data_IF_543309300618
#
_entry.id   IF_543309300618
#
_cell.length_a   1.000
_cell.length_b   1.000
_cell.length_c   1.000
_cell.angle_alpha   90.00
_cell.angle_beta   90.00
_cell.angle_gamma   90.00
#
_symmetry.space_group_name_H-M   'P 1'
#
loop_
_entity.id
_entity.type
_entity.pdbx_description
1 polymer ?
#
# COMPACT_ATOMS: atom_id res chain seq x y z
N UNK A 1 -4.92 -0.65 28.51
CA UNK A 1 -3.77 -0.14 28.34
C UNK A 1 -4.29 0.82 27.48
N UNK A 2 -3.32 1.73 27.08
CA UNK A 2 -3.57 2.93 25.87
C UNK A 2 -2.78 2.26 24.79
N UNK A 3 -2.71 2.61 23.43
CA UNK A 3 -2.38 2.21 22.48
C UNK A 3 -0.40 2.78 22.65
N UNK A 4 0.68 2.78 22.17
CA UNK A 4 1.95 3.06 22.04
C UNK A 4 2.40 3.24 21.05
N UNK A 5 2.94 4.00 20.13
CA UNK A 5 3.99 4.59 19.20
C UNK A 5 4.98 4.71 19.71
N UNK A 6 5.97 4.83 18.68
CA UNK A 6 7.63 5.11 18.44
C UNK A 6 7.68 6.63 17.77
N UNK A 7 8.30 7.21 18.77
CA UNK A 7 8.72 8.86 18.10
C UNK A 7 10.18 9.32 18.26
N UNK A 8 10.90 8.99 17.21
CA UNK A 8 12.15 9.74 17.07
C UNK A 8 13.27 8.86 18.23
N UNK A 9 12.95 8.06 18.79
CA UNK A 9 13.81 7.10 19.60
C UNK A 9 13.10 6.51 20.93
N UNK A 10 11.69 7.09 21.52
CA UNK A 10 11.00 6.75 22.39
C UNK A 10 9.51 5.81 21.98
N UNK A 11 9.18 5.66 23.10
CA UNK A 11 8.17 4.44 23.04
C UNK A 11 7.08 5.22 24.00
N UNK A 12 6.41 5.63 23.00
CA UNK A 12 5.54 6.57 24.04
C UNK A 12 3.77 6.21 23.59
N UNK A 13 3.03 6.67 24.90
CA UNK A 13 1.53 6.62 24.75
C UNK A 13 0.74 7.55 23.09
N UNK A 14 -0.32 6.63 22.65
CA UNK A 14 -0.44 7.72 21.14
C UNK A 14 -0.61 8.69 21.44
N UNK A 15 -1.32 8.80 22.67
CA UNK A 15 -2.07 10.02 22.65
C UNK A 15 -0.93 10.99 23.04
N UNK A 16 -0.15 10.76 23.51
CA UNK A 16 0.89 12.02 24.05
C UNK A 16 2.01 12.24 22.86
N UNK A 17 2.17 11.35 21.46
CA UNK A 17 2.46 10.50 20.39
C UNK A 17 2.77 12.09 19.39
N UNK A 18 4.16 13.12 19.26
CA UNK A 18 3.98 14.65 18.64
C UNK A 18 5.11 14.09 17.94
N UNK A 19 5.23 15.17 16.91
CA UNK A 19 6.25 15.28 15.86
C UNK A 19 6.34 16.97 16.42
N UNK A 20 7.67 17.48 15.92
CA UNK A 20 8.29 19.07 15.62
C UNK A 20 7.18 19.70 14.69
N UNK A 21 6.76 20.97 15.19
CA UNK A 21 5.96 21.74 14.16
C UNK A 21 6.62 22.00 12.82
N UNK A 22 7.76 22.13 13.07
CA UNK A 22 8.93 22.30 11.72
C UNK A 22 9.53 21.04 11.07
N UNK A 23 9.16 20.21 11.07
CA UNK A 23 9.31 18.90 11.05
C UNK A 23 9.08 18.59 9.16
N UNK A 24 9.84 18.50 8.38
CA UNK A 24 9.40 18.63 7.07
C UNK A 24 8.65 18.17 6.17
N UNK A 25 8.27 16.52 7.07
CA UNK A 25 7.16 15.68 6.42
C UNK A 25 5.89 16.27 6.66
N UNK A 26 5.68 17.12 7.87
CA UNK A 26 4.46 17.73 8.47
C UNK A 26 4.03 19.31 7.60
N UNK A 27 5.54 19.86 7.14
CA UNK A 27 4.99 21.30 6.46
C UNK A 27 4.83 20.98 4.50
N UNK A 28 5.95 20.18 4.42
CA UNK A 28 6.18 19.61 3.29
C UNK A 28 6.10 18.74 2.15
N UNK A 29 5.54 17.40 2.76
CA UNK A 29 4.95 16.15 2.85
C UNK A 29 6.68 15.60 2.13
N UNK A 30 7.80 16.09 2.76
CA UNK A 30 9.67 15.85 2.87
C UNK A 30 9.41 14.65 3.47
N UNK A 31 8.66 13.32 3.07
CA UNK A 31 8.91 12.05 4.45
C UNK A 31 8.44 10.80 2.97
N UNK A 32 9.02 9.72 3.23
CA UNK A 32 8.33 8.68 2.59
C UNK A 32 7.23 8.22 4.20
N UNK A 33 6.59 7.09 3.31
CA UNK A 33 6.30 5.73 4.33
C UNK A 33 6.20 4.79 3.88
N UNK A 34 6.08 3.70 4.35
CA UNK A 34 5.93 1.90 4.79
C UNK A 34 4.59 1.67 5.52
N UNK A 35 4.20 0.50 4.83
CA UNK A 35 2.72 -0.13 5.33
C UNK A 35 3.11 -1.59 5.61
N UNK A 36 3.39 -2.63 6.48
CA UNK A 36 3.49 -3.96 6.80
C UNK A 36 2.07 -4.45 6.65
N UNK A 37 1.83 -5.02 6.47
CA UNK A 37 0.93 -6.37 7.06
C UNK A 37 1.28 -7.12 7.91
N UNK A 38 0.75 -7.50 9.00
CA UNK A 38 0.72 -8.40 10.13
C UNK A 38 -0.13 -9.55 10.53
N UNK A 39 0.31 -10.72 10.85
CA UNK A 39 -0.16 -11.71 10.66
C UNK A 39 0.58 -12.95 11.92
N UNK A 40 -0.26 -13.37 12.52
CA UNK A 40 0.34 -13.60 14.57
C UNK A 40 1.44 -12.90 14.59
N UNK A 41 1.72 -11.53 14.78
CA UNK A 41 2.45 -10.58 15.46
C UNK A 41 3.96 -10.89 14.76
N UNK A 42 3.73 -11.17 13.27
CA UNK A 42 4.64 -11.34 12.55
C UNK A 42 4.87 -10.31 11.32
N UNK A 43 5.87 -9.70 10.76
CA UNK A 43 5.52 -9.06 9.47
C UNK A 43 5.49 -9.69 8.59
N UNK A 44 4.97 -9.49 7.00
CA UNK A 44 4.72 -9.83 6.32
C UNK A 44 5.64 -9.17 5.17
N UNK A 45 6.30 -9.85 3.72
CA UNK A 45 6.64 -9.30 3.07
C UNK A 45 8.03 -8.53 3.73
N UNK A 46 8.84 -8.84 4.64
CA UNK A 46 9.89 -7.71 5.19
C UNK A 46 10.81 -7.71 3.90
N UNK A 47 11.47 -8.65 3.41
CA UNK A 47 12.26 -7.72 2.42
C UNK A 47 12.15 -6.74 1.33
N UNK A 48 10.07 -7.25 0.75
CA UNK A 48 10.04 -5.88 -0.10
C UNK A 48 9.86 -4.72 0.21
N UNK A 49 9.44 -5.25 1.74
CA UNK A 49 9.20 -3.30 2.09
C UNK A 49 10.00 -3.04 2.40
N UNK A 50 11.30 -3.45 3.32
CA UNK A 50 12.75 -3.07 3.15
C UNK A 50 13.43 -2.05 2.76
N UNK A 51 13.20 -3.09 1.48
CA UNK A 51 14.05 -2.29 -0.15
C UNK A 51 13.26 -1.34 -0.95
N UNK A 52 12.14 -1.20 -1.02
CA UNK A 52 11.23 -0.08 -1.13
C UNK A 52 11.26 0.96 -0.22
N UNK A 53 11.44 0.58 1.18
CA UNK A 53 11.94 1.80 1.73
C UNK A 53 13.12 2.25 1.79
N UNK A 54 14.12 1.72 1.70
CA UNK A 54 15.81 2.22 0.83
C UNK A 54 15.91 3.05 0.09
N UNK A 55 14.77 1.95 -1.39
CA UNK A 55 14.85 2.72 -2.27
C UNK A 55 13.90 4.27 -2.68
N UNK A 56 12.99 4.14 -1.56
CA UNK A 56 11.78 5.77 -1.49
C UNK A 56 12.72 6.70 -1.24
N UNK A 57 13.59 6.30 0.03
CA UNK A 57 14.78 7.24 0.83
C UNK A 57 15.86 7.96 0.16
N UNK A 58 16.75 7.26 -1.04
CA UNK A 58 17.78 7.30 -1.69
C UNK A 58 16.92 8.17 -2.86
N UNK A 59 15.39 8.11 -3.40
CA UNK A 59 14.70 8.81 -4.36
C UNK A 59 14.45 10.62 -3.72
N UNK A 60 14.43 10.72 -2.30
CA UNK A 60 14.76 12.14 -1.79
C UNK A 60 16.01 12.06 -1.41
N UNK A 61 16.85 11.59 -1.49
CA UNK A 61 18.26 12.13 -0.72
C UNK A 61 18.16 11.85 0.68
N UNK A 62 17.29 11.00 1.87
CA UNK A 62 17.17 11.13 2.91
C UNK A 62 17.37 9.92 3.50
N UNK A 63 18.70 9.78 4.17
CA UNK A 63 19.52 8.71 4.75
C UNK A 63 18.34 7.75 5.16
N UNK A 64 18.87 6.81 5.96
CA UNK A 64 18.29 5.53 6.54
C UNK A 64 18.08 6.13 7.99
N UNK A 65 17.47 6.37 9.06
CA UNK A 65 17.26 6.87 10.24
C UNK A 65 18.51 5.61 11.29
N UNK A 66 17.89 4.29 10.78
CA UNK A 66 18.91 3.71 11.64
C UNK A 66 19.08 2.11 10.56
N UNK A 67 19.87 1.21 11.23
CA UNK A 67 20.11 -0.21 10.60
C UNK A 67 19.27 -0.71 10.17
N UNK A 68 18.41 -1.72 8.98
CA UNK A 68 17.79 -2.36 9.53
C UNK A 68 17.22 -3.47 10.20
N UNK A 69 18.31 -3.68 11.05
CA UNK A 69 18.31 -4.62 12.21
C UNK A 69 17.68 -4.26 13.34
N UNK A 70 17.98 -2.45 13.52
CA UNK A 70 17.43 -1.78 14.66
C UNK A 70 16.24 -0.96 14.53
N UNK A 71 15.93 -1.05 13.02
CA UNK A 71 14.29 -0.85 12.90
C UNK A 71 13.35 -1.66 12.73
N UNK A 72 13.77 -2.80 12.18
CA UNK A 72 13.35 -4.02 12.65
C UNK A 72 12.55 -4.80 14.12
N UNK A 73 13.59 -4.12 15.07
CA UNK A 73 13.49 -4.23 16.60
C UNK A 73 12.67 -3.44 16.92
N UNK A 74 13.02 -1.95 16.39
CA UNK A 74 11.74 -0.99 16.70
C UNK A 74 10.70 -0.91 16.26
N UNK A 75 10.47 -2.01 14.88
CA UNK A 75 8.57 -2.51 14.42
C UNK A 75 8.07 -3.25 15.33
N UNK A 76 9.37 -4.54 15.64
CA UNK A 76 8.63 -5.64 16.23
C UNK A 76 8.50 -5.38 17.93
N UNK A 77 9.19 -4.36 18.60
CA UNK A 77 8.93 -3.74 19.77
C UNK A 77 7.61 -2.88 20.01
N UNK A 78 7.40 -2.11 18.59
CA UNK A 78 6.06 -1.68 19.26
C UNK A 78 4.91 -2.38 18.62
N UNK A 79 4.51 -3.23 17.94
CA UNK A 79 3.61 -4.65 18.22
C UNK A 79 3.92 -5.04 19.55
N UNK A 80 4.96 -5.64 20.07
CA UNK A 80 4.58 -5.97 21.19
C UNK A 80 4.19 -5.48 22.40
N UNK A 81 4.57 -4.00 22.40
CA UNK A 81 4.00 -3.30 23.36
C UNK A 81 2.18 -3.31 22.92
N UNK A 82 1.56 -2.97 22.09
CA UNK A 82 0.89 -2.69 21.95
C UNK A 82 0.14 -4.20 21.83
N UNK A 83 0.32 -6.08 21.90
CA UNK A 83 -0.38 -6.88 22.02
C UNK A 83 -1.39 -6.97 20.87
N UNK A 84 -0.75 -6.46 19.61
CA UNK A 84 -1.83 -6.72 18.27
C UNK A 84 -0.88 -8.13 18.02
N UNK A 85 -1.73 -9.24 17.32
CA UNK A 85 -1.10 -9.96 16.33
C UNK A 85 -1.64 -9.57 15.01
N UNK A 86 -2.68 -9.25 14.77
CA UNK A 86 -3.22 -9.13 13.43
C UNK A 86 -3.87 -7.84 13.14
N UNK A 87 -3.19 -6.85 11.91
CA UNK A 87 -3.25 -5.66 11.60
C UNK A 87 -2.17 -4.95 11.13
N UNK A 88 -2.00 -3.88 10.70
CA UNK A 88 -0.39 -2.82 10.17
C UNK A 88 -0.01 -2.17 10.47
N UNK A 89 1.34 -2.29 10.43
CA UNK A 89 2.17 -1.41 11.20
C UNK A 89 2.59 -0.61 10.39
N UNK A 90 2.62 1.18 10.49
CA UNK A 90 2.85 1.89 9.40
C UNK A 90 4.07 2.64 10.27
N UNK A 91 5.41 3.23 9.41
CA UNK A 91 6.05 3.52 9.19
C UNK A 91 6.73 4.64 8.71
N UNK A 92 6.47 5.91 9.21
CA UNK A 92 7.07 7.07 7.89
C UNK A 92 8.05 7.68 8.85
N UNK A 93 9.13 8.29 7.85
CA UNK A 93 10.44 8.99 8.04
C UNK A 93 10.22 10.01 7.36
N UNK A 94 10.67 11.50 7.88
CA UNK A 94 11.01 12.49 7.47
C UNK A 94 12.18 13.03 6.98
N UNK A 95 12.60 14.02 6.39
CA UNK A 95 13.79 14.37 6.75
C UNK A 95 14.31 15.12 7.77
N UNK A 96 13.06 15.06 8.54
CA UNK A 96 13.38 15.94 10.02
C UNK A 96 12.99 17.20 10.69
N UNK A 97 13.35 17.97 11.27
CA UNK A 97 13.42 18.96 11.92
C UNK A 97 14.37 20.56 11.41
N UNK A 98 13.59 20.94 10.71
CA UNK A 98 14.65 22.32 10.09
C UNK A 98 13.80 23.51 9.88
N UNK A 99 14.16 24.78 9.67
CA UNK A 99 13.59 26.13 9.28
C UNK A 99 13.10 26.00 8.00
N UNK A 100 11.57 26.50 7.75
CA UNK A 100 10.81 26.12 6.67
C UNK A 100 11.49 26.99 5.34
N UNK A 101 11.96 26.27 4.63
CA UNK A 101 12.38 26.14 3.34
C UNK A 101 12.07 25.24 2.01
N UNK A 102 11.74 25.67 0.84
CA UNK A 102 11.49 24.44 -0.06
C UNK A 102 12.56 23.79 -0.32
N UNK A 103 14.06 24.43 -0.51
CA UNK A 103 15.38 23.56 -0.54
C UNK A 103 15.57 23.00 0.53
N UNK A 104 16.43 21.82 0.05
CA UNK A 104 16.79 20.97 0.94
C UNK A 104 17.84 21.35 2.54
N UNK A 105 17.53 21.47 3.51
CA UNK A 105 18.58 22.05 4.30
C UNK A 105 20.04 22.26 4.10
N UNK A 106 20.61 22.95 4.27
CA UNK A 106 22.05 23.44 4.30
C UNK A 106 23.21 22.32 5.43
N UNK A 107 22.84 22.22 6.33
CA UNK A 107 23.23 21.26 7.43
C UNK A 107 22.58 19.89 7.77
N UNK A 108 23.34 18.45 7.52
CA UNK A 108 22.18 17.48 7.73
C UNK A 108 21.81 17.32 8.49
N UNK A 109 20.36 17.08 8.52
CA UNK A 109 19.33 16.82 9.09
C UNK A 109 18.90 15.44 9.82
N UNK A 110 18.76 15.12 11.10
CA UNK A 110 18.30 13.64 11.24
C UNK A 110 17.36 13.38 11.12
N UNK A 111 16.48 12.10 10.10
CA UNK A 111 15.58 11.89 9.64
C UNK A 111 14.72 11.23 11.47
N UNK A 112 13.52 12.07 11.22
CA UNK A 112 12.43 11.78 12.06
C UNK A 112 11.50 10.64 11.75
N UNK A 113 11.58 9.83 13.04
CA UNK A 113 10.88 8.38 12.87
C UNK A 113 9.78 8.17 13.60
N UNK A 114 8.62 7.77 12.86
CA UNK A 114 7.22 7.22 13.37
C UNK A 114 7.13 6.29 13.04
N UNK A 115 6.74 5.44 14.11
CA UNK A 115 5.94 3.97 13.92
C UNK A 115 4.85 3.87 14.62
N UNK A 116 3.52 3.26 14.02
CA UNK A 116 2.13 3.22 14.59
C UNK A 116 2.13 2.05 14.44
N UNK A 117 0.68 1.38 15.56
CA UNK A 117 0.56 -0.16 14.91
C UNK A 117 -1.26 0.30 15.12
N UNK A 118 -1.44 -0.78 13.99
CA UNK A 118 -3.52 -0.84 14.19
C UNK A 118 -3.90 -2.07 13.90
N UNK A 119 -4.76 -2.27 14.82
CA UNK A 119 -5.66 -3.69 14.81
C UNK A 119 -6.04 -3.85 13.22
N UNK A 120 -6.28 -4.85 12.66
CA UNK A 120 -7.43 -5.40 11.90
C UNK A 120 -8.34 -6.53 12.39
N UNK A 121 -9.10 -6.38 11.39
CA UNK A 121 -10.02 -8.24 11.83
C UNK A 121 -9.93 -8.82 11.01
N UNK A 122 -8.96 -10.08 10.78
CA UNK A 122 -9.28 -11.21 10.15
C UNK A 122 -10.09 -11.87 8.75
N UNK A 123 -11.21 -11.95 9.79
CA UNK A 123 -12.39 -12.35 9.61
C UNK A 123 -13.23 -11.52 8.47
N UNK A 124 -13.60 -10.75 9.56
CA UNK A 124 -14.12 -9.35 8.36
C UNK A 124 -13.39 -9.19 7.23
N UNK A 125 -12.35 -8.84 7.15
CA UNK A 125 -11.41 -9.05 5.42
C UNK A 125 -11.87 -10.01 4.73
N UNK A 126 -12.24 -11.32 5.25
CA UNK A 126 -12.22 -12.56 4.71
C UNK A 126 -13.18 -12.54 4.29
N UNK A 127 -14.65 -12.38 4.68
CA UNK A 127 -15.89 -11.70 4.70
C UNK A 127 -16.25 -11.27 3.42
N UNK A 128 -15.66 -10.06 3.70
CA UNK A 128 -15.44 -8.90 2.26
C UNK A 128 -14.71 -9.16 1.22
N UNK A 129 -13.61 -9.96 1.16
CA UNK A 129 -13.26 -10.87 0.01
C UNK A 129 -13.77 -11.66 -0.69
N UNK A 130 -14.85 -12.49 0.56
CA UNK A 130 -15.96 -13.82 -0.05
C UNK A 130 -16.78 -12.80 -0.91
N UNK A 131 -17.20 -11.98 -0.67
CA UNK A 131 -18.05 -10.67 -1.41
C UNK A 131 -17.93 -9.93 -2.49
N UNK A 132 -16.30 -9.72 -2.34
CA UNK A 132 -16.22 -8.84 -3.19
C UNK A 132 -16.91 -7.59 -3.08
N UNK A 133 -16.01 -6.37 -3.74
CA UNK A 133 -16.40 -5.13 -3.50
C UNK A 133 -16.40 -4.57 -5.16
N UNK A 134 -17.04 -3.49 -4.92
CA UNK A 134 -17.11 -2.39 -5.61
C UNK A 134 -16.15 -1.36 -5.72
N UNK A 135 -16.09 -0.67 -6.62
CA UNK A 135 -14.91 0.22 -6.78
C UNK A 135 -15.48 1.53 -7.57
N UNK A 136 -14.57 2.81 -7.71
CA UNK A 136 -15.26 3.58 -8.67
C UNK A 136 -13.96 4.20 -8.91
N UNK A 137 -14.04 4.36 -10.92
CA UNK A 137 -12.75 5.58 -11.14
C UNK A 137 -12.88 6.92 -11.01
N UNK A 138 -11.36 7.75 -11.66
CA UNK A 138 -11.49 9.21 -10.81
C UNK A 138 -10.48 9.51 -11.93
N UNK A 139 -10.20 10.82 -12.33
CA UNK A 139 -9.24 10.80 -13.28
C UNK A 139 -8.03 10.94 -12.63
N UNK A 140 -6.71 11.00 -13.11
CA UNK A 140 -5.32 10.92 -12.67
C UNK A 140 -4.86 12.27 -12.47
N UNK A 141 -5.02 12.83 -11.28
CA UNK A 141 -4.46 13.66 -10.74
C UNK A 141 -2.94 14.13 -9.71
N UNK A 142 -2.30 12.57 -9.69
CA UNK A 142 -1.12 12.79 -8.57
C UNK A 142 0.36 13.13 -9.34
N UNK A 143 0.85 13.44 -8.53
CA UNK A 143 2.58 13.75 -9.43
C UNK A 143 2.98 12.74 -9.70
N UNK A 144 3.88 13.22 -11.18
CA UNK A 144 4.30 12.21 -12.25
C UNK A 144 5.30 11.40 -10.98
N UNK A 145 5.56 11.24 -10.07
CA UNK A 145 6.91 10.38 -9.07
C UNK A 145 5.74 9.41 -8.56
N UNK A 146 4.87 9.15 -8.73
CA UNK A 146 3.49 7.84 -7.76
C UNK A 146 4.90 6.58 -7.17
N UNK A 147 5.96 6.21 -8.24
CA UNK A 147 7.00 5.11 -7.80
C UNK A 147 7.78 5.36 -6.48
N UNK A 148 7.31 6.83 -5.95
CA UNK A 148 8.06 6.79 -4.67
C UNK A 148 6.83 7.30 -3.44
N UNK A 149 6.92 6.36 -2.22
CA UNK A 149 5.86 5.95 -1.52
C UNK A 149 6.06 7.71 -0.43
N UNK A 150 5.86 8.67 -0.89
CA UNK A 150 5.94 9.87 -0.16
C UNK A 150 4.35 9.91 0.61
N UNK A 151 4.66 10.75 1.55
CA UNK A 151 3.09 10.94 2.11
C UNK A 151 2.37 12.27 1.88
N UNK A 152 2.72 12.89 0.59
CA UNK A 152 2.11 13.46 -0.39
C UNK A 152 0.73 12.93 -1.14
N UNK A 153 -0.17 12.57 -0.05
CA UNK A 153 -1.27 11.69 -0.66
C UNK A 153 -2.99 12.55 -0.46
N UNK A 154 -3.01 13.77 -0.63
CA UNK A 154 -3.84 14.74 -0.89
C UNK A 154 -4.96 14.01 -1.80
N UNK A 155 -4.55 14.11 -3.32
CA UNK A 155 -5.27 13.07 -4.11
C UNK A 155 -6.18 11.59 -4.21
N UNK A 156 -5.20 11.09 -3.36
CA UNK A 156 -5.44 9.51 -3.36
C UNK A 156 -6.19 9.55 -1.83
N UNK A 157 -6.08 10.52 -0.79
CA UNK A 157 -7.23 11.23 0.45
C UNK A 157 -8.41 11.52 -0.66
N UNK A 158 -8.57 12.52 -1.22
CA UNK A 158 -9.71 13.10 -2.28
C UNK A 158 -10.79 11.81 -3.15
N UNK A 159 -9.83 10.47 -3.56
CA UNK A 159 -10.58 9.84 -4.18
C UNK A 159 -10.64 8.47 -3.28
N UNK A 160 -10.16 8.55 -2.08
CA UNK A 160 -10.51 7.24 -1.05
C UNK A 160 -11.94 7.86 -0.67
N UNK A 161 -12.16 9.54 -0.67
CA UNK A 161 -13.41 9.90 -0.16
C UNK A 161 -14.31 9.55 -1.02
N UNK A 162 -14.14 10.40 -2.15
CA UNK A 162 -15.02 10.04 -3.39
C UNK A 162 -15.56 8.39 -3.36
N UNK A 163 -15.00 7.42 -3.33
CA UNK A 163 -15.11 6.16 -3.14
C UNK A 163 -16.08 5.82 -2.05
N UNK A 164 -15.69 6.19 -0.82
CA UNK A 164 -16.48 6.08 0.58
C UNK A 164 -18.13 6.70 0.24
N UNK A 165 -18.36 7.67 -0.32
CA UNK A 165 -19.38 8.89 -0.59
C UNK A 165 -19.71 8.14 -1.89
N UNK A 166 -19.50 7.06 -2.44
CA UNK A 166 -20.27 6.51 -3.75
C UNK A 166 -20.38 5.04 -2.68
N UNK A 167 -20.08 4.40 -1.40
CA UNK A 167 -20.58 3.14 -1.54
C UNK A 167 -18.98 2.24 -1.59
N UNK A 168 -17.92 2.55 -2.10
CA UNK A 168 -17.01 1.75 -3.00
C UNK A 168 -16.04 1.44 -1.92
N UNK A 169 -15.09 0.45 -2.29
CA UNK A 169 -14.14 -0.11 -1.48
C UNK A 169 -12.71 0.85 -1.92
N UNK A 170 -12.54 1.29 -3.12
CA UNK A 170 -11.23 1.99 -3.43
C UNK A 170 -11.78 2.71 -4.80
N UNK A 171 -10.90 3.41 -5.32
CA UNK A 171 -11.55 4.32 -6.60
C UNK A 171 -9.66 3.65 -7.33
N UNK A 172 -10.37 3.61 -8.25
CA UNK A 172 -9.13 3.64 -9.50
C UNK A 172 -8.60 4.62 -10.14
N UNK A 173 -7.58 4.72 -10.80
CA UNK A 173 -7.03 6.38 -11.03
C UNK A 173 -7.03 5.88 -12.65
N UNK A 174 -7.82 6.63 -13.96
CA UNK A 174 -7.79 6.80 -14.94
C UNK A 174 -7.00 7.98 -15.28
N UNK A 175 -6.20 7.43 -16.62
CA UNK A 175 -5.41 8.40 -17.44
C UNK A 175 -6.30 9.44 -18.55
N UNK A 176 -5.35 10.17 -18.77
CA UNK A 176 -6.08 11.08 -19.93
C UNK A 176 -6.15 10.04 -20.88
N UNK A 177 -4.97 8.94 -21.34
CA UNK A 177 -5.41 8.22 -22.19
C UNK A 177 -6.41 7.10 -22.30
N UNK A 178 -7.10 6.87 -21.29
CA UNK A 178 -8.30 6.00 -20.62
C UNK A 178 -7.77 4.97 -20.11
N UNK A 179 -6.57 4.66 -19.49
CA UNK A 179 -6.28 3.47 -18.67
C UNK A 179 -6.07 3.74 -17.71
N UNK A 180 -6.52 2.62 -16.77
CA UNK A 180 -6.20 2.42 -15.63
C UNK A 180 -4.67 2.79 -15.12
N UNK A 181 -4.41 3.48 -14.03
CA UNK A 181 -3.55 3.12 -13.30
C UNK A 181 -3.27 2.42 -12.20
N UNK A 182 -3.81 2.53 -11.10
CA UNK A 182 -3.75 2.35 -9.85
C UNK A 182 -4.74 2.62 -8.75
N UNK A 183 -5.18 1.87 -7.88
CA UNK A 183 -6.00 2.32 -6.76
C UNK A 183 -5.62 3.44 -6.06
N UNK A 184 -6.61 4.48 -5.37
CA UNK A 184 -5.77 5.49 -4.87
C UNK A 184 -5.10 4.90 -3.57
N UNK A 185 -4.75 3.82 -2.68
CA UNK A 185 -3.98 2.65 -2.10
C UNK A 185 -3.29 1.54 -2.16
N UNK A 186 -3.57 0.90 -4.04
CA UNK A 186 -3.54 -0.20 -4.33
C UNK A 186 -2.78 -0.25 -5.61
N UNK A 187 -2.77 -1.67 -6.25
CA UNK A 187 -2.65 -1.66 -7.78
C UNK A 187 -3.84 -2.38 -8.53
N UNK A 188 -4.07 -2.05 -9.24
CA UNK A 188 -4.95 -2.54 -10.02
C UNK A 188 -4.90 -3.79 -10.81
N UNK A 189 -6.02 -4.68 -11.21
CA UNK A 189 -5.46 -6.14 -11.55
C UNK A 189 -6.75 -6.59 -12.41
N UNK A 190 -6.82 -7.19 -13.79
CA UNK A 190 -7.72 -7.81 -14.39
C UNK A 190 -7.63 -9.23 -14.59
N UNK A 191 -8.34 -9.89 -15.15
CA UNK A 191 -8.41 -11.15 -15.51
C UNK A 191 -8.94 -11.26 -16.96
N UNK A 192 -8.40 -11.31 -18.43
CA UNK A 192 -8.96 -11.44 -19.43
C UNK A 192 -10.09 -12.63 -19.85
N UNK A 193 -10.41 -12.76 -20.75
CA UNK A 193 -11.93 -13.14 -21.49
C UNK A 193 -10.56 -14.46 -21.28
N UNK A 194 -9.62 -14.86 -21.60
CA UNK A 194 -8.10 -15.65 -22.29
C UNK A 194 -7.68 -16.10 -20.92
N UNK A 195 -8.16 -15.71 -19.60
CA UNK A 195 -7.43 -16.54 -18.22
C UNK A 195 -6.35 -15.50 -18.50
N UNK A 196 -5.69 -14.44 -18.89
CA UNK A 196 -4.24 -13.90 -18.97
C UNK A 196 -4.59 -12.99 -18.14
N UNK A 197 -3.45 -13.02 -17.10
CA UNK A 197 -3.64 -11.91 -15.62
C UNK A 197 -2.82 -10.81 -16.35
N UNK A 198 -3.56 -9.14 -16.01
CA UNK A 198 -3.14 -8.10 -16.30
C UNK A 198 -2.50 -7.21 -15.38
N UNK A 199 -1.81 -6.42 -15.48
CA UNK A 199 -1.36 -5.36 -14.62
C UNK A 199 -0.65 -4.38 -15.12
N UNK A 200 -1.08 -2.87 -15.00
CA UNK A 200 0.11 -2.30 -14.97
C UNK A 200 1.38 -2.80 -15.00
N UNK A 201 2.52 -2.23 -15.91
CA UNK A 201 4.04 -2.25 -15.64
C UNK A 201 4.54 -1.15 -14.37
N UNK A 202 5.61 -1.57 -13.77
CA UNK A 202 6.50 -0.34 -12.87
C UNK A 202 7.08 0.36 -13.69
N UNK A 203 7.16 0.35 -14.72
CA UNK A 203 7.75 1.85 -15.71
C UNK A 203 6.97 3.09 -15.74
N UNK A 204 5.53 2.85 -15.75
CA UNK A 204 4.60 3.71 -15.77
C UNK A 204 4.61 4.23 -14.25
N UNK A 205 3.92 5.45 -14.54
CA UNK A 205 3.92 6.15 -13.11
C UNK A 205 2.81 5.77 -11.78
N UNK A 206 3.09 4.67 -11.47
CA UNK A 206 2.78 3.72 -10.19
C UNK A 206 3.62 3.29 -9.57
N UNK A 207 2.85 2.85 -7.83
CA UNK A 207 3.97 2.44 -7.05
C UNK A 207 3.98 1.17 -7.12
N UNK A 208 5.52 0.75 -7.39
CA UNK A 208 5.90 -0.69 -7.11
C UNK A 208 5.39 -1.31 -5.82
N UNK A 209 4.14 -1.76 -5.94
CA UNK A 209 3.36 -2.80 -4.97
C UNK A 209 4.26 -3.95 -4.44
N UNK A 210 4.55 -4.14 -2.80
CA UNK A 210 5.63 -5.27 -2.47
C UNK A 210 4.09 -6.54 -2.76
N UNK A 211 3.40 -6.22 -2.22
CA UNK A 211 2.18 -6.86 -2.55
C UNK A 211 1.85 -7.51 -3.58
N UNK A 212 1.94 -6.84 -5.24
CA UNK A 212 1.71 -6.78 -6.38
C UNK A 212 3.32 -7.48 -6.85
N UNK A 213 4.46 -7.67 -6.05
CA UNK A 213 5.60 -8.26 -6.51
C UNK A 213 5.69 -9.64 -6.45
N UNK A 214 5.06 -9.93 -4.95
CA UNK A 214 4.68 -11.01 -4.35
C UNK A 214 3.87 -12.23 -4.61
N UNK A 215 2.84 -11.28 -5.61
CA UNK A 215 1.59 -11.92 -6.60
C UNK A 215 2.27 -12.61 -7.57
N UNK A 216 3.13 -11.59 -8.44
CA UNK A 216 3.42 -11.73 -9.84
C UNK A 216 4.45 -13.76 -9.67
N UNK A 217 5.33 -13.50 -8.25
CA UNK A 217 5.95 -14.84 -8.10
C UNK A 217 4.67 -15.94 -8.19
N UNK A 218 4.15 -15.80 -7.09
CA UNK A 218 3.06 -16.51 -6.84
C UNK A 218 2.55 -17.17 -8.07
N UNK A 219 2.13 -15.71 -9.23
CA UNK A 219 1.02 -16.23 -10.10
C UNK A 219 1.77 -17.08 -11.26
N UNK A 220 3.38 -16.56 -11.35
CA UNK A 220 4.70 -17.80 -12.31
C UNK A 220 4.42 -19.10 -11.64
N UNK A 221 4.64 -19.16 -10.63
CA UNK A 221 4.46 -20.66 -9.67
C UNK A 221 3.11 -21.20 -9.98
N UNK A 222 2.25 -20.89 -10.13
CA UNK A 222 0.82 -21.34 -10.66
C UNK A 222 0.70 -21.46 -12.05
N UNK A 223 1.80 -21.14 -12.59
CA UNK A 223 1.56 -21.40 -14.64
C UNK A 223 0.75 -20.48 -14.96
N UNK A 224 0.10 -19.28 -14.21
CA UNK A 224 -0.92 -18.01 -15.24
C UNK A 224 -0.08 -17.32 -16.18
N UNK A 225 -0.78 -17.24 -16.97
CA UNK A 225 -0.18 -16.41 -18.13
C UNK A 225 -0.54 -14.92 -17.39
N UNK A 226 0.52 -14.25 -17.48
CA UNK A 226 0.59 -12.40 -17.24
C UNK A 226 1.36 -11.61 -17.99
N UNK A 227 0.76 -10.45 -18.20
CA UNK A 227 1.13 -9.40 -18.62
C UNK A 227 1.07 -8.55 -18.20
N UNK A 228 2.58 -7.92 -18.01
CA UNK A 228 2.63 -6.36 -17.58
C UNK A 228 2.65 -5.14 -18.27
N UNK A 229 1.39 -4.65 -18.60
CA UNK A 229 1.11 -3.61 -19.41
C UNK A 229 -0.11 -3.00 -18.94
N UNK A 230 -0.37 -1.67 -19.83
CA UNK A 230 -1.65 -0.74 -19.51
C UNK A 230 -2.59 -1.71 -20.09
N UNK A 231 -3.59 -1.48 -19.29
CA UNK A 231 -5.35 -1.76 -19.41
C UNK A 231 -6.04 -0.57 -19.62
N UNK A 232 -6.77 -0.65 -20.31
CA UNK A 232 -8.15 0.83 -20.90
C UNK A 232 -9.29 -0.03 -19.49
N UNK A 233 -10.52 1.13 -19.31
CA UNK A 233 -11.43 1.04 -18.04
C UNK A 233 -12.21 0.21 -19.37
N UNK A 234 -12.16 0.17 -20.44
CA UNK A 234 -13.18 -0.65 -21.28
C UNK A 234 -12.57 -2.09 -21.24
N UNK A 235 -11.79 -2.61 -21.01
CA UNK A 235 -10.80 -3.39 -21.21
C UNK A 235 -11.59 -4.12 -19.65
N UNK A 236 -11.53 -3.53 -18.59
CA UNK A 236 -11.44 -3.71 -17.15
C UNK A 236 -12.95 -4.26 -17.29
N UNK A 237 -14.03 -3.47 -17.61
CA UNK A 237 -15.55 -3.71 -17.70
C UNK A 237 -15.69 -4.93 -18.59
N UNK A 238 -14.82 -5.19 -19.68
CA UNK A 238 -15.35 -6.66 -20.11
C UNK A 238 -14.22 -7.87 -20.26
N UNK A 239 -13.46 -7.24 -18.52
CA UNK A 239 -12.48 -8.66 -18.24
C UNK A 239 -13.64 -9.71 -17.26
N UNK A 240 -13.14 -10.65 -17.10
CA UNK A 240 -13.50 -11.70 -16.74
C UNK A 240 -13.60 -11.71 -15.00
N UNK A 241 -12.73 -11.24 -14.52
CA UNK A 241 -12.38 -11.43 -13.39
C UNK A 241 -11.46 -9.70 -13.25
N UNK A 242 -11.56 -8.56 -11.99
CA UNK A 242 -10.52 -8.24 -11.81
C UNK A 242 -10.60 -7.70 -10.38
N UNK A 243 -9.72 -7.13 -9.63
CA UNK A 243 -9.17 -7.37 -8.01
C UNK A 243 -7.94 -6.27 -7.87
N UNK A 244 -7.86 -5.93 -6.46
CA UNK A 244 -6.56 -4.84 -6.55
C UNK A 244 -5.73 -5.49 -5.52
N UNK A 245 -4.18 -5.20 -5.24
CA UNK A 245 -3.55 -5.59 -3.97
C UNK A 245 -3.05 -4.64 -3.31
N UNK A 246 -2.41 -5.25 -1.92
CA UNK A 246 -1.58 -3.81 -1.18
C UNK A 246 -1.84 -4.19 0.07
N UNK A 247 -1.01 -3.91 0.98
CA UNK A 247 -0.43 -4.56 2.11
C UNK A 247 -2.10 -4.40 3.39
N UNK A 248 -2.90 -3.96 3.40
CA UNK A 248 -4.49 -3.27 3.86
C UNK A 248 -5.12 -4.39 3.32
N UNK A 249 -5.14 -4.78 2.14
CA UNK A 249 -6.22 -5.28 1.47
C UNK A 249 -5.64 -6.61 1.03
N UNK A 250 -4.51 -7.18 1.32
CA UNK A 250 -3.89 -8.41 0.41
C UNK A 250 -4.41 -8.13 -1.09
N UNK A 251 -5.26 -9.25 -1.27
CA UNK A 251 -5.79 -9.06 -2.68
C UNK A 251 -7.19 -9.42 -2.61
N UNK A 252 -8.00 -8.19 -2.97
CA UNK A 252 -9.25 -8.11 -2.69
C UNK A 252 -10.05 -7.84 -4.29
N UNK A 253 -11.26 -8.99 -4.61
CA UNK A 253 -11.71 -8.75 -5.87
C UNK A 253 -12.36 -7.86 -5.80
N UNK A 254 -12.55 -7.38 -7.05
CA UNK A 254 -13.72 -6.12 -7.70
C UNK A 254 -14.38 -6.63 -8.33
N UNK A 255 -15.80 -6.88 -7.73
CA UNK A 255 -17.07 -7.26 -8.65
C UNK A 255 -17.83 -6.25 -9.30
N UNK A 256 -17.54 -4.59 -9.16
CA UNK A 256 -18.57 -3.59 -9.89
C UNK A 256 -17.00 -2.92 -9.99
N UNK A 257 -17.29 -2.19 -11.23
CA UNK A 257 -16.32 -0.59 -11.62
C UNK A 257 -17.59 0.61 -11.93
N UNK A 258 -17.75 1.19 -11.33
CA UNK A 258 -19.00 2.46 -11.49
C UNK A 258 -20.08 2.34 -11.80
N UNK A 259 -20.90 1.30 -10.40
CA UNK A 259 -21.95 0.40 -10.92
C UNK A 259 -22.15 -0.64 -11.66
N UNK A 260 -20.95 -0.67 -12.86
CA UNK A 260 -21.21 -1.71 -13.81
C UNK A 260 -21.07 -3.14 -13.45
N UNK A 261 -21.33 -4.35 -13.61
CA UNK A 261 -20.50 -5.46 -12.77
C UNK A 261 -19.42 -6.35 -13.79
N UNK A 262 -18.35 -6.32 -13.14
CA UNK A 262 -17.25 -7.26 -14.05
C UNK A 262 -17.93 -8.68 -13.80
N UNK A 263 -17.35 -9.37 -14.94
CA UNK A 263 -17.83 -11.08 -15.12
C UNK A 263 -18.95 -11.06 -14.76
N UNK A 264 -19.18 -11.74 -13.52
CA UNK A 264 -20.31 -12.41 -12.92
C UNK A 264 -20.94 -12.04 -12.16
N UNK A 265 -20.39 -10.72 -11.51
CA UNK A 265 -20.54 -9.58 -10.61
C UNK A 265 -20.31 -10.95 -9.24
N UNK A 266 -19.54 -11.41 -9.05
CA UNK A 266 -18.98 -12.17 -7.98
C UNK A 266 -17.27 -12.05 -8.05
N UNK A 267 -16.86 -12.46 -7.01
CA UNK A 267 -15.44 -12.92 -7.20
C UNK A 267 -15.12 -13.99 -7.39
N UNK A 268 -13.97 -13.70 -8.62
CA UNK A 268 -13.77 -15.07 -9.40
C UNK A 268 -13.14 -16.34 -9.02
N UNK A 269 -12.16 -17.21 -9.77
CA UNK A 269 -11.46 -18.04 -9.21
C UNK A 269 -10.17 -18.18 -9.08
N UNK A 270 -10.05 -17.63 -9.64
CA UNK A 270 -8.30 -16.37 -9.97
C UNK A 270 -7.97 -15.63 -8.90
N UNK A 271 -8.94 -14.85 -8.75
CA UNK A 271 -8.39 -13.85 -7.78
C UNK A 271 -8.83 -14.34 -6.12
N UNK A 272 -9.93 -15.66 -6.44
CA UNK A 272 -9.64 -16.23 -5.10
C UNK A 272 -8.98 -17.25 -4.65
N UNK A 273 -8.07 -17.92 -5.62
CA UNK A 273 -6.98 -18.95 -5.13
C UNK A 273 -5.62 -17.97 -5.57
N UNK A 274 -5.63 -16.99 -6.26
CA UNK A 274 -4.50 -16.08 -5.74
C UNK A 274 -4.28 -15.34 -4.47
N UNK A 275 -5.63 -15.08 -3.93
CA UNK A 275 -5.63 -14.53 -2.41
C UNK A 275 -5.20 -15.64 -1.70
N UNK A 276 -5.81 -16.27 -1.96
CA UNK A 276 -5.18 -18.35 -0.82
C UNK A 276 -3.69 -18.61 -0.83
N UNK A 277 -3.15 -18.09 -1.76
CA UNK A 277 -1.90 -18.05 -2.07
C UNK A 277 -0.79 -17.03 -1.99
N UNK A 278 -1.15 -16.01 -1.84
CA UNK A 278 -0.61 -14.91 -1.77
C UNK A 278 -0.60 -15.21 -0.12
N UNK A 279 -1.68 -15.16 0.56
CA UNK A 279 -1.62 -15.35 2.31
C UNK A 279 -0.88 -16.24 3.08
N UNK A 280 -0.59 -17.76 2.30
CA UNK A 280 0.01 -18.68 2.73
C UNK A 280 1.32 -18.13 2.54
N UNK A 281 1.96 -17.91 1.02
CA UNK A 281 3.10 -17.25 1.25
C UNK A 281 3.94 -16.02 2.33
N UNK A 282 2.87 -15.16 2.07
CA UNK A 282 3.05 -13.79 2.71
C UNK A 282 3.64 -14.31 4.39
N UNK A 283 2.56 -15.14 5.27
CA UNK A 283 2.68 -16.07 6.46
C UNK A 283 3.62 -16.80 6.18
N UNK A 284 4.51 -17.00 5.22
CA UNK A 284 5.53 -17.93 5.20
C UNK A 284 7.37 -17.28 5.54
N UNK A 285 7.08 -16.30 5.08
CA UNK A 285 8.06 -15.38 4.56
C UNK A 285 7.88 -14.47 6.12
N UNK A 286 7.50 -14.24 7.04
CA UNK A 286 6.85 -13.33 7.81
C UNK A 286 8.12 -13.56 8.74
N UNK A 287 8.65 -12.46 9.51
CA UNK A 287 9.81 -12.21 10.28
C UNK A 287 9.07 -11.58 11.71
#
# INVERSE_FOLDING_TARGET
MGRIAYVNGAYVRHADAAVHIEDRGYQLADAIYEVWAMSDGRLCDPEGHFARLERSLGELSIDMPMSRAALTTVLKETVRRNRIRDGLVYLQVSRGVAPRDHAFPLQPTPPAVVVTVKRTDPAAAEARAAGGVSVITTPENRWGRCDIKTVGLLPNVLAKQAARSAGAAEAWFVDADGFVTEGASSNAWIVTAEGVLVTRDTAANILRGVTRATLLEVARTENIRIEERAFSLEEALAAREAFFTGAGALLMPVVAIDGQPVGTGRPGPVATRLRSLYIAEARAAAI
#
